data_IF_920118297171
#
_entry.id   IF_920118297171
#
_cell.length_a   1.000
_cell.length_b   1.000
_cell.length_c   1.000
_cell.angle_alpha   90.00
_cell.angle_beta   90.00
_cell.angle_gamma   90.00
#
_symmetry.space_group_name_H-M   'P 1'
#
loop_
_entity.id
_entity.type
_entity.pdbx_description
1 polymer ?
#
# COMPACT_ATOMS: atom_id res chain seq x y z
N UNK A 1 12.35 1.30 16.27
CA UNK A 1 11.23 1.09 16.49
C UNK A 1 10.15 1.16 16.11
N UNK A 2 8.75 0.92 15.91
CA UNK A 2 7.63 1.06 15.31
C UNK A 2 6.85 2.76 15.79
N UNK A 3 6.62 3.57 14.92
CA UNK A 3 5.97 4.99 15.13
C UNK A 3 5.15 5.29 14.97
N UNK A 4 4.33 6.30 16.05
CA UNK A 4 2.90 6.86 15.50
C UNK A 4 3.50 7.99 16.35
N UNK A 5 1.99 8.92 15.98
CA UNK A 5 1.89 10.60 15.62
C UNK A 5 2.25 11.02 14.51
N UNK A 6 2.62 12.00 14.08
CA UNK A 6 2.41 12.72 12.53
C UNK A 6 1.26 13.91 12.83
N UNK A 7 0.70 14.36 11.94
CA UNK A 7 -0.49 15.83 12.15
C UNK A 7 -0.48 16.43 13.01
N UNK A 8 0.90 17.34 13.07
CA UNK A 8 1.32 17.88 14.88
C UNK A 8 1.29 17.65 16.00
N UNK A 9 1.04 16.20 15.55
CA UNK A 9 1.14 15.51 17.31
C UNK A 9 2.56 14.83 17.33
N UNK A 10 3.15 15.03 18.40
CA UNK A 10 4.69 14.45 18.20
C UNK A 10 5.00 13.36 17.89
N UNK A 11 5.78 12.69 17.57
CA UNK A 11 6.53 10.98 17.08
C UNK A 11 6.94 10.49 18.65
N UNK A 12 6.22 9.36 18.50
CA UNK A 12 6.59 8.58 19.45
C UNK A 12 6.90 6.94 18.80
N UNK A 13 7.99 6.77 19.78
CA UNK A 13 8.40 5.04 19.53
C UNK A 13 7.32 4.25 20.39
N UNK A 14 6.38 2.85 19.62
CA UNK A 14 5.92 2.21 20.00
C UNK A 14 6.64 0.92 20.00
N UNK A 15 7.32 0.91 20.87
CA UNK A 15 8.59 0.13 21.24
C UNK A 15 7.71 -1.90 21.44
N UNK A 16 6.40 -1.87 21.46
CA UNK A 16 5.98 -3.18 21.79
C UNK A 16 5.27 -3.43 20.61
N UNK A 17 5.23 -2.55 19.22
CA UNK A 17 4.33 -2.72 18.55
C UNK A 17 5.24 -3.57 17.55
N UNK A 18 4.96 -4.11 16.40
CA UNK A 18 5.80 -4.91 15.37
C UNK A 18 4.98 -4.69 13.79
N UNK A 19 4.04 -3.59 13.64
CA UNK A 19 3.33 -2.98 12.31
C UNK A 19 4.22 -1.87 12.38
N UNK A 20 5.40 -1.36 11.26
CA UNK A 20 6.08 -0.55 11.06
C UNK A 20 5.36 0.40 10.02
N UNK A 21 4.41 -0.21 9.00
CA UNK A 21 3.64 0.79 7.45
C UNK A 21 2.91 1.89 8.20
N UNK A 22 3.41 2.79 7.44
CA UNK A 22 2.77 4.19 7.61
C UNK A 22 2.08 4.61 6.25
N UNK A 23 1.02 5.07 6.02
CA UNK A 23 0.25 5.98 5.16
C UNK A 23 1.49 7.08 4.52
N UNK A 24 0.90 6.98 3.09
CA UNK A 24 1.83 7.67 1.99
C UNK A 24 3.60 7.40 2.13
N UNK A 25 3.67 6.35 3.06
CA UNK A 25 5.36 6.22 2.78
C UNK A 25 5.46 5.32 1.28
N UNK A 26 6.92 5.83 1.10
CA UNK A 26 7.58 5.01 -0.22
C UNK A 26 8.22 4.25 -0.08
N UNK A 27 8.87 3.58 -0.95
CA UNK A 27 10.07 2.49 -0.66
C UNK A 27 10.92 3.17 -0.17
N UNK A 28 11.65 4.31 -0.63
CA UNK A 28 13.16 4.95 -0.23
C UNK A 28 12.93 6.25 0.25
N UNK A 29 11.44 6.80 -0.29
CA UNK A 29 11.61 8.61 -0.30
C UNK A 29 11.03 8.87 0.64
N UNK A 30 11.38 9.71 1.61
CA UNK A 30 10.44 10.09 2.69
C UNK A 30 9.55 11.34 2.27
N UNK A 31 9.20 11.91 1.46
CA UNK A 31 8.22 12.60 0.64
C UNK A 31 7.08 11.52 -0.18
N UNK A 32 6.61 11.53 0.45
CA UNK A 32 5.30 10.62 0.26
C UNK A 32 4.06 10.89 -0.07
N UNK A 33 2.74 10.80 -0.51
CA UNK A 33 1.78 11.15 -0.46
C UNK A 33 1.37 11.81 1.07
N UNK A 34 1.24 13.16 0.88
CA UNK A 34 0.06 13.46 2.04
C UNK A 34 1.64 14.43 2.59
N UNK A 35 2.74 14.60 2.47
CA UNK A 35 3.90 14.88 3.43
C UNK A 35 3.85 16.27 3.46
N UNK A 36 3.89 16.67 4.42
CA UNK A 36 3.74 18.44 5.34
C UNK A 36 4.75 18.26 6.27
N UNK A 37 6.09 17.93 5.95
CA UNK A 37 6.58 17.68 7.26
C UNK A 37 5.88 17.08 8.50
N UNK A 38 6.29 17.51 9.95
CA UNK A 38 5.49 17.35 11.04
C UNK A 38 3.74 17.88 10.93
N UNK A 39 3.36 18.51 9.94
CA UNK A 39 2.45 19.01 9.75
C UNK A 39 1.15 17.71 8.91
N UNK A 40 1.96 16.90 8.56
CA UNK A 40 0.97 15.96 7.60
C UNK A 40 1.60 14.74 7.99
N UNK A 41 1.00 13.32 7.65
CA UNK A 41 1.04 11.94 7.85
C UNK A 41 2.98 12.15 7.85
N UNK A 42 3.61 10.96 8.56
CA UNK A 42 4.81 10.49 9.10
C UNK A 42 5.65 10.54 7.58
N UNK A 43 4.87 9.47 6.96
CA UNK A 43 5.38 9.03 5.38
C UNK A 43 6.65 8.62 5.58
N UNK A 44 7.13 7.64 6.87
CA UNK A 44 8.34 7.01 7.04
C UNK A 44 8.50 5.87 6.17
N UNK A 45 9.27 6.18 5.50
CA UNK A 45 9.28 5.19 3.95
C UNK A 45 10.17 3.98 4.61
N UNK A 46 10.08 2.56 3.63
CA UNK A 46 10.03 1.35 4.11
C UNK A 46 11.39 1.22 4.20
N UNK A 47 12.45 1.52 3.61
CA UNK A 47 14.02 1.03 4.23
C UNK A 47 14.06 1.92 5.52
N UNK A 48 13.66 2.72 6.16
CA UNK A 48 13.47 3.72 7.64
C UNK A 48 12.63 2.40 8.24
N UNK A 49 11.14 1.89 8.15
CA UNK A 49 10.78 0.73 8.85
C UNK A 49 11.71 -0.08 9.36
N UNK A 50 12.63 -0.76 7.97
CA UNK A 50 13.30 -1.95 7.79
C UNK A 50 14.32 -1.82 9.22
N UNK A 51 14.93 -0.94 9.14
CA UNK A 51 15.91 -0.17 9.55
C UNK A 51 15.47 0.15 10.99
N UNK A 52 14.40 0.61 11.27
CA UNK A 52 13.88 0.74 12.37
C UNK A 52 13.09 -0.77 13.47
N UNK A 53 13.15 -1.57 12.54
CA UNK A 53 12.83 -3.17 13.26
C UNK A 53 14.41 -3.98 13.68
N UNK A 54 15.39 -3.58 12.74
CA UNK A 54 16.38 -4.54 12.68
C UNK A 54 16.99 -3.64 13.98
N UNK A 55 17.22 -2.44 14.19
CA UNK A 55 17.67 -1.73 15.16
C UNK A 55 16.86 -2.13 16.81
N UNK A 56 15.70 -2.65 16.42
CA UNK A 56 14.72 -2.71 17.78
C UNK A 56 15.09 -4.36 18.24
N UNK A 57 15.32 -5.21 17.17
CA UNK A 57 15.59 -6.83 17.16
C UNK A 57 17.54 -7.00 17.66
N UNK A 58 18.09 -6.19 17.77
CA UNK A 58 19.49 -6.60 17.87
C UNK A 58 20.10 -7.09 16.32
N UNK A 59 19.27 -6.44 15.31
CA UNK A 59 20.17 -6.02 13.94
C UNK A 59 20.14 -7.56 13.10
N UNK A 60 19.04 -8.28 13.37
CA UNK A 60 19.00 -9.66 12.82
C UNK A 60 17.17 -9.90 13.16
N UNK A 61 16.40 -10.48 12.10
CA UNK A 61 15.35 -11.40 12.55
C UNK A 61 15.99 -12.45 12.69
N UNK A 62 14.36 -13.18 13.81
CA UNK A 62 15.15 -14.43 14.25
C UNK A 62 15.36 -15.45 13.48
N UNK A 63 14.10 -15.70 12.35
CA UNK A 63 13.61 -16.85 11.71
C UNK A 63 12.59 -17.52 12.09
N UNK A 64 12.01 -17.12 13.56
CA UNK A 64 10.47 -17.60 13.58
C UNK A 64 9.43 -16.47 12.93
N UNK A 65 9.52 -15.48 12.79
CA UNK A 65 8.23 -14.78 12.65
C UNK A 65 8.08 -14.86 11.09
N UNK A 66 7.13 -14.05 10.35
CA UNK A 66 7.16 -14.00 9.22
C UNK A 66 6.47 -11.98 9.21
N UNK A 67 7.51 -11.90 7.88
CA UNK A 67 7.78 -10.57 7.56
C UNK A 67 6.32 -10.13 5.86
N UNK A 68 5.30 -9.37 6.36
CA UNK A 68 4.73 -8.73 5.08
C UNK A 68 4.91 -7.47 5.09
N UNK A 69 5.25 -7.32 3.90
CA UNK A 69 5.72 -6.22 2.80
C UNK A 69 4.75 -6.07 1.77
N UNK A 70 4.19 -5.02 1.92
CA UNK A 70 2.62 -4.29 0.82
C UNK A 70 3.70 -3.02 0.50
N UNK A 71 4.00 -2.06 -0.91
CA UNK A 71 4.77 -1.18 -0.59
C UNK A 71 4.43 -0.60 -2.30
N UNK A 72 4.96 0.07 -2.65
CA UNK A 72 5.16 1.02 -3.91
C UNK A 72 3.60 1.46 -4.61
N UNK A 73 2.82 1.51 -4.29
CA UNK A 73 1.53 2.53 -4.63
C UNK A 73 1.79 4.03 -4.38
N UNK A 74 2.24 4.39 -3.33
CA UNK A 74 2.70 5.70 -2.91
C UNK A 74 3.75 6.34 -4.08
N UNK A 75 4.68 5.37 -4.83
CA UNK A 75 5.45 6.05 -5.71
C UNK A 75 4.92 6.01 -6.67
N UNK A 76 4.06 5.29 -7.11
CA UNK A 76 3.03 5.17 -8.31
C UNK A 76 2.04 6.79 -8.17
N UNK A 77 1.36 6.86 -7.19
CA UNK A 77 0.84 8.46 -6.45
C UNK A 77 1.82 9.32 -7.13
N UNK A 78 3.06 9.22 -6.52
CA UNK A 78 3.50 10.51 -6.62
C UNK A 78 3.96 10.65 -7.68
N UNK A 79 4.83 9.55 -8.71
CA UNK A 79 5.17 10.17 -10.06
C UNK A 79 4.20 10.25 -11.13
N UNK A 80 3.11 9.91 -10.68
CA UNK A 80 1.70 10.51 -11.81
C UNK A 80 1.45 11.44 -11.16
N UNK A 81 1.41 12.00 -10.22
CA UNK A 81 1.12 13.60 -9.61
C UNK A 81 2.25 14.30 -10.20
N UNK A 82 3.38 13.91 -10.18
CA UNK A 82 4.40 14.86 -10.99
C UNK A 82 4.65 15.04 -12.65
N UNK A 83 4.32 13.93 -13.37
CA UNK A 83 3.68 13.99 -14.67
C UNK A 83 2.41 15.11 -14.90
N UNK A 84 1.46 14.39 -13.83
CA UNK A 84 0.40 15.89 -14.47
C UNK A 84 0.24 16.81 -13.75
N UNK A 85 1.66 17.68 -13.36
CA UNK A 85 2.07 18.63 -12.67
C UNK A 85 2.85 19.12 -14.31
N UNK A 86 3.34 18.26 -14.70
CA UNK A 86 4.31 18.51 -16.75
C UNK A 86 5.96 18.61 -15.87
N UNK A 87 5.64 17.82 -14.36
CA UNK A 87 7.28 18.42 -14.06
C UNK A 87 8.24 17.25 -14.57
N UNK A 88 7.78 16.38 -15.04
CA UNK A 88 8.56 15.29 -15.61
C UNK A 88 7.60 14.34 -16.79
N UNK A 89 8.44 13.69 -17.64
CA UNK A 89 7.27 13.23 -18.71
C UNK A 89 7.14 11.88 -18.45
N UNK A 90 6.21 11.16 -19.02
CA UNK A 90 5.50 9.93 -18.62
C UNK A 90 6.32 9.29 -18.89
N UNK A 91 7.68 9.01 -19.29
CA UNK A 91 8.66 7.68 -19.20
C UNK A 91 9.54 7.34 -18.32
N UNK A 92 9.72 9.08 -17.85
CA UNK A 92 10.44 9.58 -16.83
C UNK A 92 9.91 8.91 -15.30
N UNK A 93 8.38 9.23 -15.61
CA UNK A 93 7.58 8.78 -14.49
C UNK A 93 7.21 7.18 -13.98
N UNK A 94 7.28 6.39 -14.86
CA UNK A 94 7.58 4.88 -16.02
C UNK A 94 9.14 4.38 -15.13
N UNK A 95 9.65 5.29 -15.28
CA UNK A 95 11.00 4.65 -15.31
C UNK A 95 11.80 4.76 -13.83
N UNK A 96 11.57 5.88 -13.21
CA UNK A 96 10.99 6.34 -11.40
C UNK A 96 10.36 5.13 -10.93
N UNK A 97 9.21 4.83 -11.23
CA UNK A 97 8.22 3.87 -10.48
C UNK A 97 8.92 2.18 -10.31
N UNK A 98 9.64 2.35 -11.61
CA UNK A 98 10.24 0.93 -11.60
C UNK A 98 11.42 0.92 -10.94
N UNK A 99 12.73 1.91 -10.48
CA UNK A 99 13.23 1.83 -9.87
C UNK A 99 13.42 1.85 -8.00
N UNK A 100 11.85 2.23 -7.84
CA UNK A 100 10.94 1.91 -6.41
C UNK A 100 11.39 0.25 -6.61
N UNK A 101 10.73 -0.73 -7.66
CA UNK A 101 10.34 -1.54 -7.37
C UNK A 101 11.46 -2.22 -7.23
N UNK A 102 12.55 -1.94 -7.63
CA UNK A 102 13.58 -2.73 -7.95
C UNK A 102 14.71 -2.23 -6.13
N UNK A 103 14.42 -0.78 -5.65
CA UNK A 103 14.36 -1.00 -4.50
C UNK A 103 13.87 -1.61 -3.45
N UNK A 104 13.16 -1.66 -3.84
CA UNK A 104 12.24 -2.71 -2.73
C UNK A 104 12.55 -4.22 -3.29
N UNK A 105 13.05 -4.48 -3.78
CA UNK A 105 13.43 -6.14 -4.22
C UNK A 105 15.01 -6.26 -3.51
N UNK A 106 15.50 -5.29 -3.47
CA UNK A 106 17.04 -4.70 -3.12
C UNK A 106 16.97 -5.50 -1.54
N UNK A 107 15.82 -4.33 -0.85
CA UNK A 107 15.64 -4.45 0.50
C UNK A 107 14.77 -5.62 1.02
N UNK A 108 14.27 -6.04 0.27
CA UNK A 108 13.94 -7.28 0.90
C UNK A 108 15.26 -8.88 0.75
N UNK A 109 15.90 -8.33 -0.05
CA UNK A 109 16.87 -9.41 -0.39
C UNK A 109 17.69 -9.32 0.69
N UNK A 110 18.35 -7.91 0.86
CA UNK A 110 19.68 -7.78 1.43
C UNK A 110 19.36 -7.63 2.95
N UNK A 111 17.81 -6.74 3.64
CA UNK A 111 17.90 -5.84 4.73
C UNK A 111 16.47 -7.16 5.46
N UNK A 112 15.90 -8.11 4.92
CA UNK A 112 15.09 -8.22 5.34
C UNK A 112 15.74 -9.86 5.33
N UNK A 113 15.95 -10.58 4.41
CA UNK A 113 16.65 -12.08 4.06
C UNK A 113 17.51 -12.61 4.09
N UNK A 114 19.01 -11.29 3.90
CA UNK A 114 20.16 -11.32 4.80
C UNK A 114 20.37 -11.31 5.92
N UNK A 115 19.09 -10.86 6.70
CA UNK A 115 19.27 -10.22 7.57
C UNK A 115 18.65 -11.20 8.44
N UNK A 116 18.39 -12.68 8.12
CA UNK A 116 17.59 -13.72 8.99
C UNK A 116 15.91 -14.44 8.87
N UNK A 117 15.24 -13.75 8.07
CA UNK A 117 14.13 -13.62 7.96
C UNK A 117 13.64 -14.99 6.77
N UNK A 118 13.48 -15.70 7.06
CA UNK A 118 13.22 -17.23 6.48
C UNK A 118 11.30 -17.24 5.44
N UNK A 119 10.65 -16.65 6.12
CA UNK A 119 9.56 -16.35 5.62
C UNK A 119 9.08 -15.18 5.17
N UNK A 120 9.47 -14.53 4.05
CA UNK A 120 8.67 -13.09 3.73
C UNK A 120 7.69 -13.29 3.04
N UNK A 121 6.24 -12.75 3.18
CA UNK A 121 5.01 -12.52 2.05
C UNK A 121 5.17 -10.86 1.86
N UNK A 122 5.37 -11.20 0.49
CA UNK A 122 4.79 -9.74 -0.50
C UNK A 122 3.74 -9.58 -1.19
N UNK A 123 3.16 -8.39 -1.11
CA UNK A 123 2.06 -8.30 -1.60
C UNK A 123 2.74 -7.52 -2.88
N UNK A 124 1.73 -7.63 -4.06
CA UNK A 124 2.14 -6.71 -4.94
C UNK A 124 0.82 -5.66 -5.28
N UNK A 125 1.47 -4.70 -5.67
CA UNK A 125 0.11 -3.43 -6.12
C UNK A 125 -1.06 -3.89 -6.84
N UNK A 126 -1.96 -3.48 -6.18
CA UNK A 126 -3.46 -3.51 -6.76
C UNK A 126 -3.91 -3.23 -8.01
N UNK A 127 -4.76 -3.38 -8.22
CA UNK A 127 -5.36 -2.57 -9.51
C UNK A 127 -5.90 -1.17 -8.81
N UNK A 128 -4.84 0.01 -9.31
CA UNK A 128 -5.28 0.95 -9.33
C UNK A 128 -6.45 1.92 -10.02
N UNK A 129 -6.11 1.15 -10.92
CA UNK A 129 -6.72 1.67 -12.27
C UNK A 129 -8.49 1.68 -12.19
N UNK A 130 -8.71 0.94 -11.53
CA UNK A 130 -10.17 0.41 -11.44
C UNK A 130 -10.66 1.21 -10.12
N UNK A 131 -9.97 1.78 -9.13
CA UNK A 131 -10.77 2.14 -8.17
C UNK A 131 -11.36 3.56 -8.27
N UNK A 132 -12.57 4.19 -7.17
CA UNK A 132 -13.30 5.46 -7.46
C UNK A 132 -12.08 6.65 -7.87
N UNK A 133 -10.93 6.52 -7.40
CA UNK A 133 -9.66 7.65 -8.09
C UNK A 133 -9.76 7.75 -9.35
N UNK A 134 -8.96 6.06 -9.69
CA UNK A 134 -8.59 5.98 -11.15
C UNK A 134 -9.89 6.04 -11.98
N UNK A 135 -11.45 5.80 -11.97
CA UNK A 135 -12.08 5.93 -12.17
C UNK A 135 -12.57 7.97 -12.77
N UNK A 136 -11.88 8.40 -11.78
CA UNK A 136 -12.10 10.10 -12.14
C UNK A 136 -10.80 10.44 -13.26
N UNK A 137 -10.00 9.46 -13.33
CA UNK A 137 -8.80 10.20 -14.31
C UNK A 137 -9.06 10.27 -15.94
N UNK A 138 -9.05 10.98 -16.62
CA UNK A 138 -8.91 11.04 -18.04
C UNK A 138 -8.44 9.73 -18.74
N UNK A 139 -8.66 8.99 -19.90
CA UNK A 139 -7.68 8.15 -20.52
C UNK A 139 -6.59 7.94 -20.34
N UNK A 140 -5.72 8.76 -20.97
CA UNK A 140 -4.80 9.01 -20.91
C UNK A 140 -4.05 8.81 -19.45
N UNK A 141 -4.42 9.86 -18.51
CA UNK A 141 -3.82 9.52 -17.49
C UNK A 141 -4.28 7.83 -16.66
N UNK A 142 -4.92 7.67 -16.82
CA UNK A 142 -5.44 6.06 -16.31
C UNK A 142 -4.58 5.11 -17.06
N UNK A 143 -4.82 5.30 -18.45
CA UNK A 143 -3.20 4.56 -18.95
C UNK A 143 -1.91 4.31 -18.39
N UNK A 144 -1.51 5.58 -18.41
CA UNK A 144 -0.48 6.08 -17.50
C UNK A 144 -0.25 5.53 -16.20
N UNK A 145 -1.22 5.25 -15.48
CA UNK A 145 -1.11 4.97 -13.95
C UNK A 145 -1.31 3.71 -14.67
N UNK A 146 -2.18 2.71 -14.97
CA UNK A 146 -1.86 1.35 -15.87
C UNK A 146 -0.65 0.84 -15.82
N UNK A 147 0.22 1.57 -16.89
CA UNK A 147 1.36 1.32 -17.08
C UNK A 147 2.71 1.48 -16.01
N UNK A 148 2.06 2.34 -14.95
CA UNK A 148 3.29 2.11 -13.88
C UNK A 148 3.09 1.34 -12.78
N UNK A 149 1.45 0.55 -12.55
CA UNK A 149 1.29 -0.56 -11.67
C UNK A 149 1.73 -1.74 -12.36
N UNK A 150 2.02 -1.81 -13.80
CA UNK A 150 2.21 -2.99 -14.23
C UNK A 150 4.19 -3.06 -14.48
N UNK A 151 4.65 -2.12 -14.56
CA UNK A 151 5.90 -2.02 -14.20
C UNK A 151 6.48 -2.30 -12.96
N UNK A 152 6.05 -1.63 -11.83
CA UNK A 152 6.10 -2.00 -10.43
C UNK A 152 5.82 -3.50 -10.43
N UNK A 153 4.59 -3.96 -10.38
CA UNK A 153 4.53 -5.84 -10.16
C UNK A 153 5.68 -6.49 -11.14
N UNK A 154 5.70 -6.02 -12.26
CA UNK A 154 6.24 -6.97 -13.55
C UNK A 154 8.15 -6.89 -12.65
N UNK A 155 8.84 -6.07 -12.27
CA UNK A 155 10.00 -5.62 -11.93
C UNK A 155 10.29 -6.34 -10.36
N UNK A 156 8.91 -6.36 -9.57
CA UNK A 156 9.03 -6.63 -8.16
C UNK A 156 8.80 -8.05 -8.01
N UNK A 157 8.18 -8.99 -8.94
CA UNK A 157 7.52 -10.17 -9.93
C UNK A 157 9.11 -10.64 -10.04
N UNK A 158 10.03 -10.35 -11.11
CA UNK A 158 10.97 -10.75 -11.53
C UNK A 158 12.07 -10.98 -10.53
N UNK A 159 12.66 -9.67 -10.00
CA UNK A 159 13.30 -9.88 -9.06
C UNK A 159 13.68 -10.35 -7.85
N UNK A 160 11.93 -11.25 -7.00
CA UNK A 160 12.19 -11.81 -6.05
C UNK A 160 11.86 -13.12 -6.79
N UNK A 161 11.82 -13.62 -8.03
CA UNK A 161 11.77 -15.08 -8.53
C UNK A 161 12.45 -16.13 -7.88
N UNK A 162 12.46 -17.00 -7.63
CA UNK A 162 13.53 -18.42 -7.44
C UNK A 162 13.48 -17.84 -6.08
N UNK A 163 13.06 -17.66 -5.23
CA UNK A 163 13.89 -16.98 -3.66
C UNK A 163 12.74 -17.92 -3.13
N UNK A 164 13.31 -19.30 -2.46
CA UNK A 164 12.18 -20.13 -1.74
C UNK A 164 11.72 -19.13 -0.32
N UNK A 165 12.25 -18.11 0.17
CA UNK A 165 12.00 -17.54 1.41
C UNK A 165 10.86 -16.22 1.25
N UNK A 166 10.52 -16.27 -0.05
CA UNK A 166 9.28 -15.38 -0.48
C UNK A 166 8.56 -15.84 -1.03
N UNK A 167 7.18 -15.43 -0.40
CA UNK A 167 5.75 -15.80 -0.99
C UNK A 167 5.66 -14.29 -1.67
N UNK A 168 5.33 -14.08 -3.02
CA UNK A 168 4.88 -13.05 -3.74
C UNK A 168 2.99 -13.41 -4.06
N UNK A 169 2.23 -12.94 -3.23
CA UNK A 169 1.06 -13.06 -3.32
C UNK A 169 0.38 -12.00 -4.69
N UNK A 170 -0.09 -12.63 -5.38
CA UNK A 170 -0.63 -11.44 -6.44
C UNK A 170 -2.12 -11.31 -6.09
N UNK A 171 -2.25 -9.57 -5.51
CA UNK A 171 -3.30 -9.41 -4.94
C UNK A 171 -3.88 -8.28 -6.69
N UNK A 172 -3.06 -7.83 -7.10
CA UNK A 172 -3.65 -7.10 -8.86
C UNK A 172 -5.10 -8.07 -9.53
N UNK A 173 -3.87 -9.30 -9.69
CA UNK A 173 -5.08 -10.24 -10.66
C UNK A 173 -6.25 -10.75 -9.59
N UNK A 174 -6.47 -10.59 -8.27
CA UNK A 174 -7.29 -11.37 -7.07
C UNK A 174 -8.40 -9.59 -7.17
N UNK A 175 -7.57 -8.68 -6.97
CA UNK A 175 -8.56 -7.81 -7.12
C UNK A 175 -9.29 -7.52 -8.47
N UNK A 176 -8.78 -7.40 -9.65
CA UNK A 176 -9.25 -7.15 -11.02
C UNK A 176 -10.76 -8.54 -10.85
N UNK A 177 -10.34 -9.70 -10.28
CA UNK A 177 -11.36 -11.21 -10.30
C UNK A 177 -12.58 -9.86 -9.61
N UNK A 178 -11.96 -9.38 -8.12
CA UNK A 178 -13.19 -9.26 -7.20
C UNK A 178 -13.99 -8.35 -7.57
N UNK A 179 -13.26 -7.30 -8.28
CA UNK A 179 -14.45 -6.03 -9.59
C UNK A 179 -15.04 -6.68 -10.27
N UNK A 180 -14.55 -7.87 -11.01
CA UNK A 180 -15.09 -8.44 -12.22
C UNK A 180 -16.84 -9.36 -11.99
N UNK A 181 -16.20 -10.26 -10.49
CA UNK A 181 -17.20 -11.49 -9.98
C UNK A 181 -17.08 -11.10 -8.72
N UNK A 182 -18.20 -9.44 -8.04
CA UNK A 182 -18.03 -9.19 -7.11
C UNK A 182 -19.27 -10.75 -5.60
N UNK A 183 -19.87 -11.10 -7.01
CA UNK A 183 -21.25 -11.57 -5.80
C UNK A 183 -20.68 -12.99 -5.63
N UNK A 184 -19.44 -13.63 -5.53
CA UNK A 184 -18.82 -14.73 -5.09
C UNK A 184 -17.99 -14.16 -4.15
N UNK A 185 -17.26 -13.13 -4.18
CA UNK A 185 -16.41 -12.58 -2.97
C UNK A 185 -17.82 -11.96 -2.26
N UNK A 186 -18.54 -11.83 -1.97
CA UNK A 186 -19.71 -11.43 -1.12
C UNK A 186 -19.90 -10.07 -1.04
N UNK A 187 -18.91 -9.23 -2.14
CA UNK A 187 -19.43 -7.93 -2.45
C UNK A 187 -20.40 -7.22 -2.94
N UNK A 188 -21.39 -6.34 -2.12
CA UNK A 188 -22.09 -5.76 -2.64
C UNK A 188 -21.91 -4.24 -3.75
N UNK A 189 -20.77 -3.49 -3.66
CA UNK A 189 -20.42 -2.67 -3.88
C UNK A 189 -18.83 -2.66 -4.35
N UNK A 190 -18.65 -2.26 -6.01
CA UNK A 190 -16.80 -2.47 -6.08
C UNK A 190 -16.85 -1.03 -6.58
N UNK A 191 -17.72 -0.17 -6.98
CA UNK A 191 -17.30 1.28 -7.49
C UNK A 191 -17.30 2.37 -6.45
N UNK A 192 -18.50 2.65 -5.25
CA UNK A 192 -18.81 3.52 -4.81
C UNK A 192 -18.11 3.02 -3.25
N UNK A 193 -17.88 4.86 -3.03
CA UNK A 193 -17.16 4.10 -1.47
C UNK A 193 -18.00 4.56 -0.18
N UNK A 194 -17.31 3.97 0.36
CA UNK A 194 -18.57 3.76 1.69
C UNK A 194 -18.44 4.79 2.73
N UNK A 195 -17.27 5.83 2.48
CA UNK A 195 -17.09 7.50 2.89
C UNK A 195 -17.81 8.23 2.42
N UNK A 196 -18.46 9.49 2.51
CA UNK A 196 -18.41 10.68 1.86
C UNK A 196 -17.87 11.90 1.95
N UNK A 197 -16.61 11.68 1.01
CA UNK A 197 -15.66 12.73 0.99
C UNK A 197 -16.05 14.13 0.52
N UNK A 198 -17.53 14.17 1.13
CA UNK A 198 -17.73 16.07 0.35
C UNK A 198 -18.52 16.01 1.97
N UNK A 199 -18.70 15.35 3.12
CA UNK A 199 -18.84 16.04 4.83
C UNK A 199 -17.37 16.41 5.08
N UNK A 200 -17.20 17.99 5.39
CA UNK A 200 -16.40 18.46 6.08
C UNK A 200 -16.15 18.05 7.43
N UNK A 201 -15.27 17.39 7.47
CA UNK A 201 -14.95 17.02 9.01
C UNK A 201 -13.55 17.62 9.36
N UNK A 202 -13.76 17.69 10.70
CA UNK A 202 -12.65 18.80 11.42
C UNK A 202 -11.15 18.23 10.92
N UNK A 203 -10.50 18.46 9.68
CA UNK A 203 -9.66 17.94 9.67
C UNK A 203 -8.75 18.89 8.96
N UNK A 204 -7.20 19.19 8.74
CA UNK A 204 -6.52 20.16 7.78
C UNK A 204 -6.82 20.19 6.24
N UNK A 205 -6.88 20.52 5.44
CA UNK A 205 -7.36 20.80 3.97
C UNK A 205 -6.95 19.48 2.95
N UNK A 206 -5.52 18.86 3.41
CA UNK A 206 -4.76 18.09 3.10
C UNK A 206 -5.78 16.70 3.21
N UNK A 207 -6.92 16.68 4.42
CA UNK A 207 -7.13 15.40 4.87
C UNK A 207 -8.85 15.20 4.39
N UNK A 208 -9.26 15.83 3.21
CA UNK A 208 -10.77 15.79 3.32
C UNK A 208 -11.29 15.13 2.47
N UNK A 209 -10.35 14.23 2.08
CA UNK A 209 -10.74 13.17 0.78
C UNK A 209 -10.24 11.42 1.13
N UNK A 210 -9.75 10.96 2.20
CA UNK A 210 -9.14 9.64 2.86
C UNK A 210 -10.52 9.27 4.02
N UNK A 211 -10.08 7.83 3.79
CA UNK A 211 -11.12 7.10 4.74
C UNK A 211 -9.97 7.08 6.51
N UNK A 212 -9.23 7.26 6.44
CA UNK A 212 -8.44 8.03 7.72
C UNK A 212 -8.97 8.58 8.62
N UNK A 213 -10.07 9.67 8.00
CA UNK A 213 -10.83 10.69 9.00
C UNK A 213 -12.25 10.08 8.98
N UNK A 214 -12.83 8.75 7.98
CA UNK A 214 -13.91 8.38 7.76
C UNK A 214 -14.56 7.71 9.19
N UNK A 215 -15.47 7.97 9.64
CA UNK A 215 -16.62 7.61 11.17
C UNK A 215 -17.62 7.73 10.81
N UNK A 216 -18.29 7.55 12.17
CA UNK A 216 -20.21 7.42 12.18
C UNK A 216 -20.52 8.72 11.08
N UNK A 217 -19.85 9.95 11.32
CA UNK A 217 -20.63 11.25 11.00
C UNK A 217 -20.44 11.26 9.38
N UNK A 218 -19.76 10.67 8.80
CA UNK A 218 -19.19 10.78 7.21
C UNK A 218 -19.12 9.13 6.39
N UNK A 219 -19.90 8.26 7.08
CA UNK A 219 -20.24 6.98 6.75
C UNK A 219 -21.51 7.15 5.62
N UNK A 220 -21.55 7.00 4.63
CA UNK A 220 -22.82 7.11 3.84
C UNK A 220 -23.79 6.34 4.50
N UNK A 221 -25.28 6.60 4.27
CA UNK A 221 -26.66 5.93 4.86
C UNK A 221 -26.84 4.69 3.96
N UNK A 222 -27.01 3.84 4.61
CA UNK A 222 -27.40 2.56 3.94
C UNK A 222 -25.92 1.07 4.97
N UNK A 223 -25.93 -0.13 4.02
CA UNK A 223 -25.21 -0.99 4.29
C UNK A 223 -24.29 -0.67 3.34
N UNK A 224 -22.68 -0.82 3.86
CA UNK A 224 -21.43 -0.32 3.34
C UNK A 224 -20.16 -1.81 4.05
N UNK A 225 -21.56 -2.56 4.59
CA UNK A 225 -20.30 -3.26 5.45
C UNK A 225 -19.67 -4.53 4.48
N UNK A 226 -20.14 -4.65 3.23
CA UNK A 226 -19.41 -5.43 2.15
C UNK A 226 -19.45 -4.39 1.08
N UNK A 227 -18.84 -3.21 1.35
CA UNK A 227 -17.98 -2.35 0.38
C UNK A 227 -16.63 -2.86 -0.33
N UNK A 228 -16.49 -3.06 -1.66
CA UNK A 228 -14.98 -2.81 -1.74
C UNK A 228 -13.81 -1.89 -1.41
N UNK A 229 -14.32 -0.86 -1.72
CA UNK A 229 -13.78 1.12 -0.97
C UNK A 229 -13.94 1.78 -0.11
N UNK A 230 -13.36 2.20 0.81
CA UNK A 230 -14.07 2.59 1.74
C UNK A 230 -13.95 4.33 1.10
N UNK A 231 -12.57 4.92 0.47
CA UNK A 231 -12.52 5.77 0.03
C UNK A 231 -12.12 6.09 -1.35
N UNK A 232 -11.22 7.02 -2.14
CA UNK A 232 -10.79 7.13 -3.65
C UNK A 232 -9.98 5.66 -3.61
N UNK A 233 -8.97 5.20 -3.00
CA UNK A 233 -7.75 4.31 -3.27
C UNK A 233 -7.97 2.82 -2.05
N UNK A 234 -8.44 3.02 -0.77
CA UNK A 234 -8.31 2.69 0.05
C UNK A 234 -9.76 1.18 0.17
N UNK A 235 -9.07 0.13 0.81
CA UNK A 235 -10.30 -0.67 0.84
C UNK A 235 -10.79 -0.52 2.32
N UNK A 236 -11.86 -0.87 2.04
CA UNK A 236 -13.12 -1.05 3.19
C UNK A 236 -12.53 -2.46 4.12
N UNK A 237 -12.79 -2.27 5.84
CA UNK A 237 -12.74 -3.18 6.69
C UNK A 237 -12.91 -5.05 6.08
N UNK A 238 -14.35 -5.30 5.01
CA UNK A 238 -14.41 -6.21 4.86
C UNK A 238 -13.23 -6.42 3.25
N UNK A 239 -12.77 -5.76 2.52
CA UNK A 239 -12.19 -5.79 1.43
C UNK A 239 -10.43 -6.09 2.08
N UNK A 240 -10.08 -5.82 3.12
CA UNK A 240 -9.36 -6.23 3.61
C UNK A 240 -9.18 -7.26 4.56
N UNK A 241 -10.48 -7.84 4.96
CA UNK A 241 -10.49 -9.29 5.02
C UNK A 241 -10.52 -9.88 4.13
N UNK A 242 -10.65 -10.11 3.21
CA UNK A 242 -10.73 -10.59 1.50
C UNK A 242 -9.05 -10.98 1.60
N UNK A 243 -8.27 -10.11 1.21
CA UNK A 243 -7.01 -9.85 1.11
C UNK A 243 -5.82 -10.55 2.23
N UNK A 244 -6.73 -10.81 3.68
CA UNK A 244 -6.24 -11.43 4.61
C UNK A 244 -6.41 -12.73 4.58
N UNK A 245 -7.73 -13.22 3.94
CA UNK A 245 -8.29 -15.14 3.08
C UNK A 245 -7.20 -15.00 2.45
N UNK A 246 -7.27 -14.40 0.93
CA UNK A 246 -5.82 -14.76 0.35
C UNK A 246 -4.59 -15.03 0.58
N UNK A 247 -4.06 -13.94 1.50
CA UNK A 247 -2.44 -14.02 2.11
C UNK A 247 -2.52 -15.66 2.65
N UNK A 248 -3.95 -15.56 3.45
CA UNK A 248 -3.76 -16.92 4.47
C UNK A 248 -4.02 -18.27 3.40
N UNK A 249 -4.56 -18.24 2.62
CA UNK A 249 -4.93 -19.52 1.63
C UNK A 249 -3.66 -19.70 0.81
N UNK A 250 -2.97 -18.46 -0.05
CA UNK A 250 -2.05 -18.95 -0.56
C UNK A 250 -0.28 -18.97 0.46
N UNK A 251 0.28 -19.13 2.13
CA UNK A 251 0.60 -19.17 2.89
C UNK A 251 0.14 -20.93 3.39
N UNK A 252 -1.05 -21.23 3.16
CA UNK A 252 -1.32 -22.31 3.36
C UNK A 252 -0.64 -23.57 2.39
N UNK A 253 -0.96 -22.67 1.20
CA UNK A 253 -0.89 -23.78 0.11
C UNK A 253 0.99 -24.19 0.18
N UNK A 254 1.85 -22.99 0.77
CA UNK A 254 2.71 -22.95 0.30
C UNK A 254 3.83 -23.47 2.04
N UNK A 255 2.73 -24.22 2.65
CA UNK A 255 2.83 -24.84 3.76
C UNK A 255 3.84 -23.98 4.95
N UNK A 256 3.26 -23.02 5.07
CA UNK A 256 3.93 -21.79 6.05
C UNK A 256 3.01 -21.71 7.41
N UNK A 257 1.84 -21.92 7.35
CA UNK A 257 0.82 -22.40 8.32
C UNK A 257 -0.25 -23.29 8.32
#
# INVERSE_FOLDING_TARGET
>A
AALTGGFGVAQVAATTCTGYAQGGARVTNAAGVGFAGAAGPMTVPVVTQIANHLAAVGGSFSGGEIVYVLAGANDIFVQLGTVGAGAITPATGVAAVGLAADELVALINTQIIAKGATRVVVLNVPDITATPFGATLAAASKGLLGSMVDTFNAQLKAGLAGNAKVLLVDVNTANKDQINNPAIYGLTNVTAMACDMTVPIQAPAAFNATSLVCNTTNVIAGDTSHYLFADGVHPTPYAHLLIARLVSKEMAVKGWI
#
